data_IF_369392500312
#
_entry.id   IF_369392500312
#
_cell.length_a   1.000
_cell.length_b   1.000
_cell.length_c   1.000
_cell.angle_alpha   90.00
_cell.angle_beta   90.00
_cell.angle_gamma   90.00
#
_symmetry.space_group_name_H-M   'P 1'
#
loop_
_entity.id
_entity.type
_entity.pdbx_description
1 polymer ?
#
# COMPACT_ATOMS: atom_id res chain seq x y z
N UNK A 1 -23.10 -7.25 22.87
CA UNK A 1 -22.26 -8.01 22.91
C UNK A 1 -21.82 -8.68 24.50
N UNK A 2 -21.43 -9.98 24.38
CA UNK A 2 -21.25 -10.79 25.68
C UNK A 2 -20.10 -10.47 26.41
N UNK A 3 -19.87 -10.49 27.21
CA UNK A 3 -19.00 -10.17 28.37
C UNK A 3 -17.42 -11.35 27.85
N UNK A 4 -17.86 -12.59 27.30
CA UNK A 4 -17.24 -13.69 27.23
C UNK A 4 -15.93 -13.22 25.89
N UNK A 5 -16.43 -12.74 25.27
CA UNK A 5 -15.59 -12.49 23.91
C UNK A 5 -14.59 -11.45 24.19
N UNK A 6 -14.61 -10.95 25.46
CA UNK A 6 -13.56 -9.81 25.55
C UNK A 6 -11.93 -10.08 26.39
N UNK A 7 -12.34 -11.79 26.50
CA UNK A 7 -11.23 -12.37 27.22
C UNK A 7 -10.17 -12.97 26.12
N UNK A 8 -10.47 -13.23 24.96
CA UNK A 8 -9.71 -13.89 24.39
C UNK A 8 -8.76 -12.53 23.09
N UNK A 9 -8.95 -11.53 22.89
CA UNK A 9 -8.19 -10.50 22.31
C UNK A 9 -7.17 -10.27 23.11
N UNK A 10 -5.96 -11.54 22.71
CA UNK A 10 -4.97 -10.84 23.07
C UNK A 10 -4.63 -9.67 21.67
N UNK A 11 -4.08 -8.04 22.62
CA UNK A 11 -3.83 -7.19 21.92
C UNK A 11 -2.49 -7.62 21.17
N UNK A 12 -2.44 -7.97 19.82
CA UNK A 12 -1.49 -8.00 18.87
C UNK A 12 -0.52 -6.36 18.93
N UNK A 13 0.45 -5.89 19.30
CA UNK A 13 0.73 -5.02 19.00
C UNK A 13 1.90 -5.00 18.09
N UNK A 14 1.40 -5.01 16.77
CA UNK A 14 2.04 -4.93 15.72
C UNK A 14 2.95 -3.34 15.83
N UNK A 15 4.00 -3.55 15.02
CA UNK A 15 4.63 -2.14 15.26
C UNK A 15 4.82 -1.16 14.45
N UNK A 16 3.67 -1.58 13.57
CA UNK A 16 3.03 -0.92 12.05
C UNK A 16 1.93 -0.60 12.11
N UNK A 17 1.85 0.58 11.11
CA UNK A 17 0.56 1.67 10.62
C UNK A 17 0.22 0.73 9.94
N UNK A 18 -1.22 0.42 9.41
CA UNK A 18 -2.32 0.22 8.82
C UNK A 18 -3.46 1.46 8.64
N UNK A 19 -3.56 1.72 7.22
CA UNK A 19 -4.88 2.75 6.74
C UNK A 19 -6.07 1.88 6.20
N UNK A 20 -6.96 1.53 6.67
CA UNK A 20 -8.02 1.27 6.08
C UNK A 20 -9.07 2.04 6.10
N UNK A 21 -9.68 2.47 4.36
CA UNK A 21 -10.77 3.55 4.35
C UNK A 21 -11.93 2.57 4.58
N UNK A 22 -12.98 3.48 5.15
CA UNK A 22 -14.32 3.15 4.84
C UNK A 22 -14.55 2.09 3.89
N UNK A 23 -15.34 0.94 4.60
CA UNK A 23 -15.38 -0.07 3.64
C UNK A 23 -14.24 -0.96 3.34
N UNK A 24 -13.45 -0.48 3.38
CA UNK A 24 -12.10 -1.64 3.18
C UNK A 24 -11.66 -2.26 4.14
N UNK A 25 -11.49 -3.99 4.05
CA UNK A 25 -11.13 -4.57 5.69
C UNK A 25 -10.00 -5.45 5.38
N UNK A 26 -9.47 -6.23 6.61
CA UNK A 26 -8.74 -7.70 6.24
C UNK A 26 -9.61 -8.56 5.57
N UNK A 27 -8.83 -9.63 4.80
CA UNK A 27 -9.53 -10.92 4.53
C UNK A 27 -10.51 -11.69 5.06
N UNK A 28 -9.35 -12.21 6.22
CA UNK A 28 -9.90 -13.14 7.75
C UNK A 28 -9.48 -12.18 8.86
N UNK A 29 -10.08 -13.03 9.97
CA UNK A 29 -9.95 -12.22 11.44
C UNK A 29 -8.58 -12.91 12.03
N UNK A 30 -7.76 -13.98 11.44
CA UNK A 30 -6.69 -14.30 11.67
C UNK A 30 -5.38 -13.23 10.73
N UNK A 31 -5.96 -12.33 9.91
CA UNK A 31 -4.57 -11.81 8.86
C UNK A 31 -3.32 -11.18 9.94
N UNK A 32 -3.86 -10.20 10.46
CA UNK A 32 -2.72 -9.98 11.53
C UNK A 32 -2.26 -11.00 12.13
N UNK A 33 -2.42 -11.93 12.81
CA UNK A 33 -1.98 -13.19 13.66
C UNK A 33 -0.96 -13.57 12.69
N UNK A 34 -1.21 -13.98 11.45
CA UNK A 34 -0.89 -14.58 10.21
C UNK A 34 0.63 -13.77 9.54
N UNK A 35 0.31 -12.70 9.38
CA UNK A 35 1.39 -11.51 9.55
C UNK A 35 2.14 -11.41 10.50
N UNK A 36 2.05 -11.34 11.91
CA UNK A 36 2.76 -11.52 13.06
C UNK A 36 3.92 -12.70 13.05
N UNK A 37 3.13 -14.10 12.88
CA UNK A 37 3.72 -15.06 12.76
C UNK A 37 4.83 -14.92 11.43
N UNK A 38 4.74 -15.07 10.20
CA UNK A 38 5.29 -14.67 8.99
C UNK A 38 6.58 -13.58 8.94
N UNK A 39 6.46 -12.23 9.78
CA UNK A 39 7.43 -11.62 10.00
C UNK A 39 8.49 -11.50 11.37
N UNK A 40 8.16 -12.38 12.38
CA UNK A 40 8.72 -13.06 13.66
C UNK A 40 9.62 -14.69 12.39
N UNK A 41 8.85 -15.21 11.77
CA UNK A 41 10.27 -16.19 11.01
C UNK A 41 10.95 -15.83 10.05
N UNK A 42 10.70 -14.18 9.55
CA UNK A 42 11.57 -14.06 8.45
C UNK A 42 12.27 -12.96 8.20
N UNK A 43 12.15 -12.12 9.56
CA UNK A 43 12.66 -11.34 10.25
C UNK A 43 14.18 -11.06 10.59
N UNK A 44 14.97 -12.17 10.74
CA UNK A 44 16.25 -12.45 11.51
C UNK A 44 15.92 -11.35 12.87
N UNK A 45 14.78 -11.40 13.39
CA UNK A 45 14.86 -10.35 15.03
C UNK A 45 14.79 -8.89 14.28
N UNK A 46 15.02 -8.48 13.55
CA UNK A 46 14.74 -7.30 12.79
C UNK A 46 13.67 -6.23 11.84
N UNK A 47 13.04 -5.50 12.59
CA UNK A 47 11.59 -5.24 12.28
C UNK A 47 11.85 -4.45 10.82
N UNK A 48 11.13 -5.07 9.50
CA UNK A 48 11.02 -4.55 8.37
C UNK A 48 10.77 -2.92 8.68
N UNK A 49 11.30 -2.02 7.55
CA UNK A 49 10.39 -1.08 7.59
C UNK A 49 8.97 -0.87 7.11
N UNK A 50 8.48 -1.47 6.42
CA UNK A 50 7.82 -2.29 5.39
C UNK A 50 7.44 -3.26 4.88
N UNK A 51 5.99 -3.76 5.74
CA UNK A 51 5.33 -4.95 5.20
C UNK A 51 4.64 -4.37 3.79
N UNK A 52 4.44 -5.77 2.69
CA UNK A 52 3.55 -5.39 1.78
C UNK A 52 2.94 -6.77 1.21
N UNK A 53 1.76 -6.96 0.51
CA UNK A 53 1.15 -7.80 0.08
C UNK A 53 0.22 -7.10 -0.75
N UNK A 54 -0.53 -8.40 -1.22
CA UNK A 54 -1.55 -8.70 -2.89
C UNK A 54 -2.93 -8.10 -1.81
N UNK A 55 -3.23 -7.76 -2.67
CA UNK A 55 -4.95 -7.10 -2.30
C UNK A 55 -5.91 -7.60 -3.15
N UNK A 56 -7.39 -7.96 -2.87
CA UNK A 56 -8.27 -8.59 -3.24
C UNK A 56 -9.20 -7.00 -3.92
N UNK A 57 -10.37 -6.87 -5.16
CA UNK A 57 -11.00 -6.06 -5.00
C UNK A 57 -12.17 -6.97 -4.67
N UNK A 58 -12.95 -6.03 -3.53
CA UNK A 58 -14.59 -7.31 -2.65
C UNK A 58 -15.66 -5.53 -3.14
N UNK A 59 -16.95 -6.83 -3.00
CA UNK A 59 -17.73 -5.61 -3.24
C UNK A 59 -18.61 -5.16 -2.22
N UNK A 60 -19.85 -4.40 -1.80
CA UNK A 60 -20.41 -4.18 -0.89
C UNK A 60 -20.25 -5.17 0.52
N UNK A 61 -20.43 -6.29 0.33
CA UNK A 61 -20.77 -7.75 0.69
C UNK A 61 -19.31 -8.33 1.21
N UNK A 62 -18.17 -7.77 1.06
CA UNK A 62 -16.76 -8.68 1.21
C UNK A 62 -17.01 -9.54 0.18
N UNK A 63 -17.40 -9.96 -0.89
CA UNK A 63 -17.12 -11.24 -1.80
C UNK A 63 -16.32 -10.19 -2.66
N UNK A 64 -14.99 -11.34 -2.58
CA UNK A 64 -14.09 -11.46 -3.77
C UNK A 64 -14.60 -11.13 -5.29
N UNK A 65 -14.47 -9.96 -6.00
CA UNK A 65 -14.38 -10.06 -7.55
C UNK A 65 -13.20 -10.47 -8.27
N UNK A 66 -12.06 -9.88 -7.88
CA UNK A 66 -11.10 -10.52 -8.54
C UNK A 66 -9.71 -9.58 -7.75
N UNK A 67 -8.42 -10.16 -8.37
CA UNK A 67 -7.14 -9.50 -7.56
C UNK A 67 -7.31 -8.35 -8.34
N UNK A 68 -6.55 -7.62 -7.81
CA UNK A 68 -5.62 -6.02 -8.02
C UNK A 68 -5.17 -5.68 -9.11
N UNK A 69 -5.22 -5.32 -10.36
CA UNK A 69 -4.96 -5.63 -11.51
C UNK A 69 -3.08 -5.35 -11.41
N UNK A 70 -2.89 -4.36 -10.70
CA UNK A 70 -1.58 -4.15 -10.06
C UNK A 70 -0.71 -4.92 -8.84
N UNK A 71 0.18 -6.03 -9.24
CA UNK A 71 0.32 -6.77 -8.18
C UNK A 71 2.38 -5.85 -7.62
N UNK A 72 2.04 -6.38 -5.99
CA UNK A 72 3.39 -5.72 -6.00
C UNK A 72 4.33 -7.01 -6.39
N UNK A 73 5.75 -6.55 -6.26
CA UNK A 73 7.04 -7.05 -7.03
C UNK A 73 7.63 -7.99 -6.14
N UNK A 74 8.16 -9.24 -6.28
CA UNK A 74 8.96 -9.64 -5.16
C UNK A 74 10.17 -8.79 -4.32
N UNK A 75 10.52 -7.43 -4.97
CA UNK A 75 11.46 -6.92 -4.31
C UNK A 75 10.75 -5.26 -4.90
N UNK A 76 10.44 -4.80 -3.70
CA UNK A 76 9.80 -3.51 -3.92
C UNK A 76 11.03 -2.38 -3.70
N UNK A 77 10.83 -1.26 -4.02
CA UNK A 77 11.39 -0.07 -3.60
C UNK A 77 10.94 0.88 -4.45
N UNK A 78 11.28 2.51 -3.95
CA UNK A 78 10.90 3.29 -4.56
C UNK A 78 10.76 3.68 -5.35
N UNK A 79 11.64 3.26 -6.74
CA UNK A 79 11.62 3.50 -7.96
C UNK A 79 10.11 2.47 -8.96
N UNK A 80 9.90 1.37 -7.82
CA UNK A 80 8.75 0.69 -8.48
C UNK A 80 7.87 1.55 -8.74
N UNK A 81 7.55 2.60 -7.99
CA UNK A 81 6.24 3.44 -8.16
C UNK A 81 6.28 4.11 -9.59
N UNK A 82 7.66 4.29 -10.28
CA UNK A 82 6.94 5.06 -11.56
C UNK A 82 6.41 3.91 -12.50
N UNK A 83 6.24 2.71 -12.00
CA UNK A 83 5.36 2.02 -12.79
C UNK A 83 3.64 1.92 -12.67
N UNK A 84 3.49 2.77 -11.42
CA UNK A 84 2.34 3.07 -11.11
C UNK A 84 2.40 2.35 -9.31
N UNK A 85 1.20 2.63 -8.98
CA UNK A 85 1.25 2.24 -7.54
C UNK A 85 0.69 0.85 -7.16
N UNK A 86 1.99 -0.11 -6.97
CA UNK A 86 1.94 -1.78 -7.24
C UNK A 86 1.78 -2.05 -6.39
N UNK A 87 1.68 -1.77 -5.03
CA UNK A 87 1.28 -2.27 -3.93
C UNK A 87 -0.16 -0.78 -3.34
N UNK A 88 -1.20 -1.63 -3.47
CA UNK A 88 -2.25 -0.60 -2.38
C UNK A 88 -1.80 -0.30 -1.19
N UNK A 89 -2.45 0.86 -0.97
CA UNK A 89 -1.85 1.98 0.54
C UNK A 89 -2.69 1.25 1.49
N UNK A 90 -3.62 0.17 1.30
CA UNK A 90 -4.43 -0.89 2.15
C UNK A 90 -3.40 -1.84 2.99
N UNK A 91 -2.88 -2.18 1.45
CA UNK A 91 -1.74 -3.46 1.67
C UNK A 91 -0.09 -3.06 2.06
N UNK A 92 -0.04 -1.70 2.50
CA UNK A 92 1.49 -1.21 2.87
C UNK A 92 1.31 -0.77 3.96
N UNK A 93 2.23 -1.73 4.93
CA UNK A 93 2.16 -1.73 6.25
C UNK A 93 3.14 -0.87 6.75
N UNK A 94 3.63 0.24 7.31
CA UNK A 94 4.70 0.72 7.72
C UNK A 94 5.07 1.10 8.99
N UNK A 95 5.93 0.45 9.28
CA UNK A 95 6.81 0.49 10.89
C UNK A 95 6.69 2.24 11.38
N UNK A 96 5.81 1.76 12.52
CA UNK A 96 5.32 3.08 12.99
C UNK A 96 6.05 4.69 13.63
N UNK A 97 7.37 4.23 14.03
CA UNK A 97 8.62 4.99 14.00
C UNK A 97 8.73 5.41 12.74
N UNK A 98 8.76 4.87 11.50
CA UNK A 98 8.78 5.47 10.10
C UNK A 98 8.08 6.18 9.64
N UNK A 99 6.68 5.61 10.01
CA UNK A 99 5.44 6.73 9.96
C UNK A 99 5.15 8.15 10.48
N UNK A 100 5.50 7.76 11.54
CA UNK A 100 5.20 9.12 12.19
C UNK A 100 6.52 10.39 11.65
N UNK A 101 7.66 9.78 11.62
CA UNK A 101 8.59 10.81 11.06
C UNK A 101 8.56 11.52 9.40
N UNK A 102 7.74 10.45 8.84
CA UNK A 102 7.24 10.83 7.41
C UNK A 102 5.67 11.56 7.51
N UNK A 103 4.66 12.28 7.48
CA UNK A 103 3.75 12.59 7.97
C UNK A 103 3.63 12.94 6.36
N UNK A 104 2.01 12.53 6.41
CA UNK A 104 1.29 12.66 5.12
C UNK A 104 1.44 14.21 4.54
N UNK A 105 1.77 14.74 3.25
CA UNK A 105 1.73 15.65 2.76
C UNK A 105 0.63 16.36 2.24
N UNK A 106 -0.51 17.04 3.02
CA UNK A 106 -1.58 17.72 2.92
C UNK A 106 -1.91 18.59 1.56
N UNK A 107 -0.82 18.73 1.03
CA UNK A 107 -0.99 19.37 -0.28
C UNK A 107 -1.24 18.79 -1.74
N UNK A 108 -1.52 17.21 -1.16
CA UNK A 108 -2.22 16.03 -2.08
C UNK A 108 -3.56 15.26 -1.59
N UNK A 109 -4.51 15.74 -2.03
CA UNK A 109 -5.80 15.53 -1.59
C UNK A 109 -6.20 14.16 -2.29
N UNK A 110 -5.91 13.60 -3.22
CA UNK A 110 -6.20 12.45 -4.01
C UNK A 110 -5.22 11.45 -4.13
N UNK A 111 -3.50 11.63 -3.72
CA UNK A 111 -2.71 10.70 -3.84
C UNK A 111 -1.52 11.19 -3.07
N UNK A 112 -1.94 11.55 -2.02
CA UNK A 112 -0.76 11.24 -0.54
C UNK A 112 -0.45 10.41 -0.02
N UNK A 113 -1.04 9.32 -0.33
CA UNK A 113 -0.38 8.32 -0.15
C UNK A 113 0.70 7.13 -1.06
N UNK A 114 0.42 8.19 -2.50
CA UNK A 114 1.38 7.73 -3.48
C UNK A 114 2.86 8.19 -2.63
N UNK A 115 2.48 9.53 -2.41
CA UNK A 115 3.87 10.35 -2.28
C UNK A 115 4.43 9.75 -1.07
N UNK A 116 3.50 9.55 0.24
CA UNK A 116 3.75 8.97 1.88
C UNK A 116 4.77 7.83 1.22
N UNK A 117 3.88 6.69 0.61
CA UNK A 117 4.69 5.29 0.48
C UNK A 117 6.06 5.95 -0.26
N UNK A 118 6.26 6.59 -1.56
CA UNK A 118 7.79 6.29 -2.15
C UNK A 118 8.61 7.48 -0.64
N UNK A 119 8.04 8.20 0.08
CA UNK A 119 8.95 8.82 1.13
C UNK A 119 9.57 7.82 1.97
N UNK A 120 8.47 6.80 2.66
CA UNK A 120 8.79 6.17 3.40
C UNK A 120 9.99 5.10 2.77
N UNK A 121 9.60 4.62 1.34
CA UNK A 121 10.44 3.43 1.07
C UNK A 121 12.15 4.33 0.77
N UNK A 122 12.16 5.56 0.38
CA UNK A 122 13.55 6.55 0.35
C UNK A 122 13.90 6.16 1.51
N UNK A 123 13.35 6.30 3.11
CA UNK A 123 14.19 6.03 4.37
C UNK A 123 14.47 5.04 4.47
N UNK A 124 13.50 3.90 3.74
CA UNK A 124 13.94 2.46 4.35
C UNK A 124 15.06 2.38 3.68
N UNK A 125 15.43 2.71 2.55
CA UNK A 125 16.87 2.36 1.66
C UNK A 125 17.69 3.15 2.22
N UNK A 126 17.47 4.06 2.68
CA UNK A 126 18.93 4.94 3.41
C UNK A 126 19.39 4.52 4.53
N UNK A 127 18.80 3.86 5.32
CA UNK A 127 18.82 3.22 6.91
C UNK A 127 18.73 2.31 6.70
N UNK A 128 18.98 1.42 5.67
CA UNK A 128 19.50 0.02 4.72
C UNK A 128 18.35 -1.26 5.95
N UNK A 129 17.24 -0.47 5.57
CA UNK A 129 15.65 -1.13 6.29
C UNK A 129 15.36 -2.01 4.70
N UNK A 130 14.92 -3.20 6.04
CA UNK A 130 14.17 -4.08 4.89
C UNK A 130 12.87 -3.78 4.37
N UNK A 131 12.61 -4.08 2.79
CA UNK A 131 11.02 -4.22 2.93
C UNK A 131 10.70 -5.82 2.72
N UNK A 132 9.62 -6.24 3.42
CA UNK A 132 9.21 -7.72 3.49
C UNK A 132 7.92 -7.77 2.41
N UNK A 133 8.20 -8.96 1.54
CA UNK A 133 7.09 -9.16 0.78
C UNK A 133 6.12 -9.92 1.75
N UNK A 134 4.83 -10.16 1.74
CA UNK A 134 3.97 -11.09 2.20
C UNK A 134 3.24 -11.95 1.27
N UNK A 135 3.41 -13.59 1.17
CA UNK A 135 3.05 -13.75 -0.33
C UNK A 135 1.67 -13.91 -0.10
N UNK A 136 0.93 -12.87 0.52
CA UNK A 136 -1.23 -13.51 0.76
C UNK A 136 -1.46 -12.18 0.44
N UNK A 137 -2.73 -12.86 -0.01
CA UNK A 137 -3.60 -11.25 0.60
C UNK A 137 -3.74 -11.02 1.88
N UNK A 138 -3.17 -9.27 2.21
CA UNK A 138 -3.13 -8.59 3.67
C UNK A 138 -4.75 -7.47 3.60
N UNK A 139 -5.02 -7.41 2.51
CA UNK A 139 -6.06 -6.27 2.62
C UNK A 139 -7.22 -6.64 1.19
N UNK A 140 -8.61 -6.03 1.47
CA UNK A 140 -9.42 -6.05 0.77
C UNK A 140 -10.06 -4.66 0.56
N UNK A 141 -10.17 -4.19 -0.81
CA UNK A 141 -10.08 -2.85 -1.48
C UNK A 141 -11.72 -2.87 -1.92
N UNK A 142 -12.81 -2.10 -1.31
CA UNK A 142 -13.79 -2.13 -2.00
C UNK A 142 -13.70 -1.53 -3.11
N UNK A 143 -14.32 -1.63 -4.15
CA UNK A 143 -14.56 -1.48 -5.34
C UNK A 143 -15.47 0.00 -5.49
N UNK A 144 -15.18 0.71 -6.49
CA UNK A 144 -16.02 2.35 -6.72
C UNK A 144 -15.72 3.32 -5.23
N UNK A 145 -14.00 3.12 -5.31
CA UNK A 145 -14.00 4.15 -4.20
C UNK A 145 -13.37 5.93 -4.83
N UNK A 146 -13.37 6.80 -4.03
CA UNK A 146 -13.07 7.82 -4.08
C UNK A 146 -12.38 8.38 -5.20
N UNK A 147 -11.43 7.72 -5.64
CA UNK A 147 -10.64 7.72 -6.59
C UNK A 147 -10.81 7.61 -8.17
N UNK A 148 -11.66 6.65 -8.08
CA UNK A 148 -12.80 6.10 -9.24
C UNK A 148 -13.33 8.04 -9.76
N UNK A 149 -14.19 8.51 -8.57
CA UNK A 149 -15.20 9.93 -8.81
C UNK A 149 -14.17 11.06 -9.08
N UNK A 150 -12.59 10.74 -8.65
CA UNK A 150 -11.54 12.00 -9.22
C UNK A 150 -10.78 11.83 -10.11
N UNK A 151 -10.74 10.64 -10.42
CA UNK A 151 -9.51 10.44 -12.12
C UNK A 151 -8.46 11.50 -12.05
N UNK A 152 -9.41 12.52 -12.86
CA UNK A 152 -8.26 13.80 -13.78
C UNK A 152 -7.67 14.48 -12.34
N UNK A 153 -8.25 14.97 -11.48
CA UNK A 153 -7.23 15.56 -10.37
C UNK A 153 -6.17 14.55 -9.18
N UNK A 154 -6.77 13.31 -9.00
CA UNK A 154 -5.77 12.10 -9.04
C UNK A 154 -4.48 12.23 -10.18
N UNK A 155 -4.96 11.89 -11.50
CA UNK A 155 -3.57 12.12 -12.22
C UNK A 155 -2.57 13.46 -12.18
N UNK A 156 -3.44 14.40 -12.39
CA UNK A 156 -2.44 15.55 -11.92
C UNK A 156 -1.73 15.49 -11.02
N UNK A 157 -2.02 15.23 -9.87
CA UNK A 157 -1.46 14.83 -8.30
C UNK A 157 -0.52 14.19 -8.87
N UNK A 158 -0.71 12.81 -9.10
CA UNK A 158 0.48 11.67 -9.53
C UNK A 158 1.62 12.43 -10.31
N UNK A 159 1.13 13.06 -11.14
CA UNK A 159 2.35 13.34 -12.06
C UNK A 159 3.20 14.64 -11.52
N UNK A 160 2.83 15.32 -10.63
CA UNK A 160 3.27 16.43 -9.65
C UNK A 160 4.50 15.45 -8.80
N UNK A 161 4.19 14.29 -8.60
CA UNK A 161 4.58 13.76 -7.14
C UNK A 161 5.81 12.60 -8.23
N UNK A 162 5.31 11.96 -9.02
CA UNK A 162 6.13 11.69 -9.74
C UNK A 162 7.29 12.91 -10.11
N UNK A 163 7.21 13.93 -10.70
CA UNK A 163 7.80 14.76 -11.66
C UNK A 163 9.19 15.25 -10.18
N UNK A 164 8.28 15.28 -8.66
CA UNK A 164 8.88 15.88 -7.78
C UNK A 164 10.25 14.31 -7.50
N UNK A 165 9.48 13.35 -7.19
CA UNK A 165 10.90 11.98 -7.06
C UNK A 165 11.69 11.46 -8.16
N UNK A 166 11.35 11.35 -9.07
CA UNK A 166 11.26 11.12 -10.31
C UNK A 166 12.16 11.79 -11.64
N UNK A 167 12.07 12.85 -11.30
CA UNK A 167 12.52 13.89 -12.00
C UNK A 167 11.66 14.36 -13.70
N UNK A 168 11.78 15.00 -14.45
CA UNK A 168 10.38 16.07 -15.60
C UNK A 168 10.45 14.63 -16.79
N UNK A 169 12.11 14.18 -17.49
CA UNK A 169 12.06 13.26 -18.03
C UNK A 169 11.33 12.03 -17.96
N UNK A 170 11.88 11.35 -16.42
CA UNK A 170 11.54 10.29 -16.30
C UNK A 170 9.54 10.45 -16.18
N UNK A 171 8.98 11.18 -15.31
CA UNK A 171 7.44 11.59 -15.74
C UNK A 171 6.97 11.51 -16.91
N UNK A 172 7.25 12.09 -17.84
CA UNK A 172 7.13 12.50 -19.31
C UNK A 172 6.75 10.98 -20.00
N UNK A 173 8.19 9.94 -20.07
CA UNK A 173 8.53 8.94 -20.42
C UNK A 173 7.65 7.74 -19.89
N UNK A 174 7.33 7.97 -18.30
CA UNK A 174 6.25 7.02 -18.39
C UNK A 174 4.70 7.24 -18.42
N UNK A 175 4.42 8.49 -18.15
CA UNK A 175 2.99 9.02 -18.70
C UNK A 175 2.84 8.37 -20.29
N UNK A 176 3.90 9.13 -20.93
CA UNK A 176 3.74 8.35 -22.59
C UNK A 176 3.32 6.92 -22.87
N UNK A 177 4.08 6.03 -22.11
CA UNK A 177 3.88 4.87 -21.73
C UNK A 177 2.55 4.42 -21.36
N UNK A 178 2.22 4.98 -20.20
CA UNK A 178 0.75 4.36 -20.03
C UNK A 178 -0.32 4.50 -20.54
N UNK A 179 0.09 5.54 -21.46
CA UNK A 179 -1.20 6.32 -22.63
C UNK A 179 -1.14 4.71 -23.84
N UNK A 180 0.39 4.58 -24.09
CA UNK A 180 0.30 3.86 -25.09
C UNK A 180 -0.42 2.51 -24.88
N UNK A 181 -0.13 1.94 -23.54
CA UNK A 181 -0.78 0.59 -22.83
C UNK A 181 -2.02 1.14 -22.72
N UNK A 182 -2.84 2.23 -22.52
CA UNK A 182 -3.99 1.86 -22.35
C UNK A 182 -5.40 1.90 -24.13
N UNK A 183 -3.82 2.53 -25.43
CA UNK A 183 -4.80 2.23 -26.47
C UNK A 183 -4.09 0.60 -26.89
N UNK A 184 -3.58 0.31 -26.23
CA UNK A 184 -3.13 -1.08 -27.01
C UNK A 184 -3.77 -2.11 -26.18
N UNK A 185 -4.32 -1.95 -25.15
CA UNK A 185 -5.44 -3.06 -24.51
C UNK A 185 -6.82 -3.18 -24.90
N UNK A 186 -7.29 -1.58 -25.77
CA UNK A 186 -8.63 -2.08 -26.33
C UNK A 186 -8.55 -2.98 -27.22
#
# INVERSE_FOLDING_TARGET
MKRAEREHLQLLRLPEVVFLNAGDSLPNDDTLEKISNDVNERSDGKLPAVLYGDTDIVDEKGIVLHPRRLAPPDKLNWRSFRHGMLVCHQAFYARTDIARAEPYDLRYRFSADVDWCIRIMKRAEREHLQLLRLPEVVADYLDGGMTNKNHRASLFERFRIMRRHYGLFSTLAMHAWFVARSVLKK
#
